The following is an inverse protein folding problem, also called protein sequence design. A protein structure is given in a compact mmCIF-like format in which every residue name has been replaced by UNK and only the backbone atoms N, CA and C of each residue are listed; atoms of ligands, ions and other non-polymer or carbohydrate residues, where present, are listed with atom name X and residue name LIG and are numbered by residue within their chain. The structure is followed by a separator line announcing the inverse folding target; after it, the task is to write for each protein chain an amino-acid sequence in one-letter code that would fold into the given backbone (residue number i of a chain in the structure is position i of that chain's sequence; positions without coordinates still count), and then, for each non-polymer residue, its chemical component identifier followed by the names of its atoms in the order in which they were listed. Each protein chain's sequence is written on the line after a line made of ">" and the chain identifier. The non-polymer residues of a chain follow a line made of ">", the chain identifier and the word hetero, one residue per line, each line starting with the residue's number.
data_IF_732922607292
#
_entry.id   IF_732922607292
#
_cell.length_a   1.000
_cell.length_b   1.000
_cell.length_c   1.000
_cell.angle_alpha   90.00
_cell.angle_beta   90.00
_cell.angle_gamma   90.00
#
_symmetry.space_group_name_H-M   'P 1'
#
loop_
_entity.id
_entity.type
_entity.pdbx_description
1 polymer ?
#
# COMPACT_ATOMS: atom_id res chain seq x y z
N UNK A 1 -34.53 21.35 23.91
CA UNK A 1 -34.07 21.70 22.80
C UNK A 1 -32.12 21.55 23.23
N UNK A 2 -31.86 20.37 24.06
CA UNK A 2 -30.68 19.95 24.35
C UNK A 2 -29.60 18.73 23.54
N UNK A 3 -30.15 18.06 22.76
CA UNK A 3 -29.82 16.86 21.20
C UNK A 3 -28.93 17.64 20.48
N UNK A 4 -29.07 18.70 20.07
CA UNK A 4 -28.37 19.04 18.40
C UNK A 4 -26.91 19.17 18.63
N UNK A 5 -26.26 19.72 20.14
CA UNK A 5 -25.27 20.11 20.23
C UNK A 5 -23.98 18.92 20.01
N UNK A 6 -24.40 17.63 20.19
CA UNK A 6 -23.36 16.85 20.53
C UNK A 6 -22.81 15.45 19.25
N UNK A 7 -23.98 16.26 18.08
CA UNK A 7 -23.38 15.41 17.04
C UNK A 7 -22.45 16.19 16.15
N UNK A 8 -22.18 17.71 16.21
CA UNK A 8 -21.71 18.19 15.43
C UNK A 8 -20.01 18.77 16.17
N UNK A 9 -19.55 18.32 17.38
CA UNK A 9 -18.26 18.06 17.34
C UNK A 9 -17.18 17.16 17.27
N UNK A 10 -17.56 15.97 16.64
CA UNK A 10 -16.69 14.90 15.88
C UNK A 10 -16.08 15.27 14.86
N UNK A 11 -16.37 16.21 14.10
CA UNK A 11 -15.05 16.95 13.08
C UNK A 11 -14.30 17.56 13.18
N UNK A 12 -14.39 18.62 14.46
CA UNK A 12 -13.56 19.39 14.70
C UNK A 12 -11.88 19.30 14.94
N UNK A 13 -11.96 18.53 15.45
CA UNK A 13 -10.50 17.81 16.08
C UNK A 13 -9.61 17.72 14.83
N UNK A 14 -9.30 18.48 14.32
CA UNK A 14 -7.59 18.64 13.28
C UNK A 14 -6.58 18.48 14.06
N UNK A 15 -6.61 17.02 14.37
CA UNK A 15 -5.31 16.38 15.61
C UNK A 15 -4.21 16.53 14.33
N UNK A 16 -3.42 17.70 14.57
CA UNK A 16 -2.32 17.00 13.81
C UNK A 16 -1.81 15.64 13.85
N UNK A 17 -2.31 14.38 13.01
CA UNK A 17 -2.05 13.13 13.62
C UNK A 17 -1.03 13.59 12.33
N UNK A 18 0.36 13.37 12.79
CA UNK A 18 1.33 13.12 11.47
C UNK A 18 1.16 11.79 10.81
N UNK A 19 0.22 12.14 9.55
CA UNK A 19 0.16 10.99 8.48
C UNK A 19 1.11 10.45 7.58
N UNK A 20 1.82 11.53 6.90
CA UNK A 20 2.87 11.42 6.90
C UNK A 20 4.27 10.27 7.13
N UNK A 21 4.34 10.15 8.74
CA UNK A 21 5.44 9.27 8.90
C UNK A 21 4.64 7.99 9.13
N UNK A 22 3.39 7.78 9.19
CA UNK A 22 2.74 6.35 9.55
C UNK A 22 2.99 5.74 8.10
N UNK A 23 2.67 6.68 7.20
CA UNK A 23 2.39 6.05 5.32
C UNK A 23 3.46 5.91 4.90
N UNK A 24 4.67 6.60 5.14
CA UNK A 24 5.51 6.09 4.82
C UNK A 24 6.40 5.19 5.69
N UNK A 25 6.27 4.88 7.06
CA UNK A 25 6.66 3.58 7.59
C UNK A 25 6.09 2.77 6.99
N UNK A 26 5.38 2.48 6.42
CA UNK A 26 4.36 1.87 5.98
C UNK A 26 4.83 1.61 4.06
N UNK A 27 5.19 1.83 3.77
CA UNK A 27 6.18 2.02 2.55
C UNK A 27 7.15 1.57 2.32
N UNK A 28 7.93 2.16 3.61
CA UNK A 28 9.17 1.46 3.44
C UNK A 28 9.22 -0.16 3.52
N UNK A 29 8.23 -0.88 4.55
CA UNK A 29 8.10 -1.76 5.08
C UNK A 29 7.55 -2.85 3.51
N UNK A 30 6.77 -2.20 3.04
CA UNK A 30 6.52 -2.58 2.06
C UNK A 30 7.00 -2.72 0.48
N UNK A 31 8.07 -1.81 0.38
CA UNK A 31 9.43 -1.84 -0.62
C UNK A 31 10.09 -2.80 -0.22
N UNK A 32 10.52 -3.20 1.21
CA UNK A 32 11.67 -3.82 1.86
C UNK A 32 11.02 -5.84 1.05
N UNK A 33 9.79 -5.74 1.65
CA UNK A 33 8.93 -6.97 1.27
C UNK A 33 9.11 -7.31 0.46
N UNK A 34 8.67 -5.97 -0.64
CA UNK A 34 8.66 -6.73 -1.91
C UNK A 34 10.17 -7.52 -2.52
N UNK A 35 11.22 -6.23 -2.24
CA UNK A 35 12.91 -6.21 -3.05
C UNK A 35 13.01 -7.87 -2.33
N UNK A 36 13.16 -8.11 -1.46
CA UNK A 36 13.16 -9.42 -0.51
C UNK A 36 12.59 -10.40 -1.37
N UNK A 37 11.64 -9.95 -1.65
CA UNK A 37 10.29 -11.42 -2.21
C UNK A 37 10.48 -11.54 -3.76
N UNK A 38 10.62 -10.74 -4.52
CA UNK A 38 11.44 -10.63 -5.68
C UNK A 38 13.14 -10.96 -6.15
N UNK A 39 13.61 -10.72 -5.17
CA UNK A 39 15.32 -11.70 -4.34
C UNK A 39 14.87 -12.76 -5.01
N UNK A 40 14.35 -12.98 -4.02
CA UNK A 40 13.98 -14.90 -3.69
C UNK A 40 12.97 -15.19 -4.57
N UNK A 41 12.15 -15.05 -5.37
CA UNK A 41 11.50 -15.43 -6.24
C UNK A 41 12.49 -15.27 -8.08
N UNK A 42 12.88 -14.65 -8.09
CA UNK A 42 14.65 -14.30 -8.99
C UNK A 42 15.38 -15.10 -8.70
N UNK A 43 15.80 -15.93 -7.78
CA UNK A 43 17.01 -17.34 -7.68
C UNK A 43 16.17 -18.21 -7.49
N UNK A 44 14.54 -18.57 -7.30
CA UNK A 44 13.83 -19.33 -7.62
C UNK A 44 13.48 -19.50 -9.14
N UNK A 45 13.30 -18.84 -9.90
CA UNK A 45 13.16 -18.78 -11.08
C UNK A 45 14.22 -19.36 -12.08
N UNK A 46 15.54 -19.15 -11.51
CA UNK A 46 16.92 -19.60 -11.73
C UNK A 46 17.52 -20.64 -11.71
N UNK A 47 16.76 -21.04 -10.32
CA UNK A 47 17.33 -22.61 -10.30
C UNK A 47 16.46 -23.67 -10.68
N UNK A 48 15.04 -23.23 -10.84
CA UNK A 48 13.65 -24.27 -11.09
C UNK A 48 13.49 -24.53 -12.74
N UNK A 49 13.99 -23.19 -13.41
CA UNK A 49 14.37 -23.24 -15.26
C UNK A 49 12.58 -22.75 -15.42
N UNK A 50 12.32 -22.06 -14.88
CA UNK A 50 10.66 -21.67 -14.75
C UNK A 50 10.52 -20.95 -15.85
N UNK A 51 9.11 -20.83 -16.49
CA UNK A 51 8.99 -20.01 -17.72
C UNK A 51 8.89 -18.68 -17.27
N UNK A 52 9.17 -17.55 -18.46
CA UNK A 52 9.56 -16.30 -17.49
C UNK A 52 7.57 -15.81 -17.99
N UNK A 53 6.49 -16.20 -18.57
CA UNK A 53 5.19 -16.44 -18.27
C UNK A 53 4.54 -16.27 -17.06
N UNK A 54 5.55 -16.82 -15.89
CA UNK A 54 5.45 -16.69 -13.97
C UNK A 54 5.72 -15.47 -13.85
N UNK A 55 6.31 -14.79 -13.86
CA UNK A 55 7.06 -14.03 -13.58
C UNK A 55 6.19 -12.22 -13.13
N UNK A 56 5.41 -12.27 -14.47
CA UNK A 56 4.07 -10.58 -14.27
C UNK A 56 3.33 -10.99 -13.15
N UNK A 57 2.84 -12.82 -13.00
CA UNK A 57 2.06 -13.10 -12.09
C UNK A 57 2.44 -13.07 -11.02
N UNK A 58 3.55 -13.66 -10.16
CA UNK A 58 4.05 -13.61 -9.37
C UNK A 58 4.25 -12.45 -8.80
N UNK A 59 5.13 -11.92 -9.58
CA UNK A 59 5.61 -10.04 -9.12
C UNK A 59 3.84 -9.24 -8.80
N UNK A 60 2.96 -9.64 -9.29
CA UNK A 60 1.94 -8.71 -9.10
C UNK A 60 1.11 -9.31 -7.58
N UNK A 61 0.70 -10.83 -7.52
CA UNK A 61 0.71 -11.50 -6.06
C UNK A 61 1.76 -10.54 -5.10
N UNK A 62 3.03 -10.83 -5.12
CA UNK A 62 3.99 -10.19 -4.41
C UNK A 62 3.90 -8.93 -4.20
N UNK A 63 3.71 -7.77 -4.92
CA UNK A 63 3.16 -6.53 -4.71
C UNK A 63 2.28 -6.25 -3.79
N UNK A 64 0.85 -6.81 -3.87
CA UNK A 64 -0.31 -6.73 -3.18
C UNK A 64 -0.03 -7.08 -1.89
N UNK A 65 0.08 -8.63 -1.95
CA UNK A 65 1.10 -8.92 -0.47
C UNK A 65 1.81 -7.90 0.04
N UNK A 66 3.00 -7.54 -0.64
CA UNK A 66 3.68 -6.34 0.77
C UNK A 66 3.20 -4.61 0.65
N UNK A 67 1.93 -4.27 -0.17
CA UNK A 67 1.46 -3.05 0.45
C UNK A 67 0.50 -3.89 1.49
N UNK A 68 -0.39 -4.96 1.34
CA UNK A 68 -1.85 -5.00 2.37
C UNK A 68 -0.76 -5.14 3.75
N UNK A 69 0.09 -5.90 3.89
CA UNK A 69 1.26 -5.76 5.01
C UNK A 69 1.73 -4.11 5.70
N UNK A 70 2.06 -3.65 4.94
CA UNK A 70 2.28 -2.13 4.87
C UNK A 70 1.59 -1.51 5.31
N UNK A 71 0.33 -1.06 4.49
CA UNK A 71 -0.86 -0.64 4.81
C UNK A 71 -1.45 -0.90 6.20
N UNK A 72 -1.41 -2.24 6.82
CA UNK A 72 -1.38 -2.61 8.39
C UNK A 72 -0.95 -2.33 9.29
N UNK A 73 0.82 -1.68 8.67
CA UNK A 73 2.07 -1.55 9.64
C UNK A 73 1.65 0.52 9.58
N UNK A 74 1.26 1.01 8.36
CA UNK A 74 0.94 2.26 8.39
C UNK A 74 -0.01 2.79 9.43
N UNK A 75 -1.21 2.00 10.20
CA UNK A 75 -1.78 2.29 11.25
C UNK A 75 -1.14 2.01 12.46
N UNK A 76 -1.06 3.13 12.96
CA UNK A 76 -0.50 3.17 14.38
C UNK A 76 -1.76 3.39 15.84
N UNK A 77 -2.47 3.70 15.43
CA UNK A 77 -3.45 4.63 16.71
C UNK A 77 -4.73 3.74 16.53
N UNK A 78 -5.03 2.92 16.00
CA UNK A 78 -6.42 2.21 15.47
C UNK A 78 -7.06 3.40 14.59
N UNK A 79 -6.47 4.67 14.34
CA UNK A 79 -7.34 5.46 13.79
C UNK A 79 -7.23 5.61 11.86
N UNK A 80 -8.27 5.95 11.25
CA UNK A 80 -7.82 6.26 9.62
C UNK A 80 -7.37 5.17 8.76
N UNK A 81 -7.52 4.07 9.38
CA UNK A 81 -7.05 2.75 8.88
C UNK A 81 -7.27 2.90 7.56
N UNK A 82 -8.18 3.00 6.63
CA UNK A 82 -8.17 3.28 5.33
C UNK A 82 -7.96 4.21 4.50
N UNK A 83 -7.69 5.43 5.13
CA UNK A 83 -6.63 5.99 4.49
C UNK A 83 -5.32 5.74 4.65
N UNK A 84 -5.15 5.70 5.64
CA UNK A 84 -3.38 5.79 5.73
C UNK A 84 -2.94 4.62 5.09
N UNK A 85 -3.43 3.37 5.47
CA UNK A 85 -3.49 2.24 4.45
C UNK A 85 -3.53 2.36 2.63
N UNK A 86 -4.87 3.18 2.50
CA UNK A 86 -4.56 3.56 0.77
C UNK A 86 -3.72 4.32 0.46
N UNK A 87 -3.03 5.39 1.30
CA UNK A 87 -2.30 6.26 1.11
C UNK A 87 -0.76 5.58 1.11
N UNK A 88 -0.50 4.96 1.74
CA UNK A 88 0.10 3.90 1.53
C UNK A 88 0.38 3.04 0.57
N UNK A 89 -0.80 2.06 0.03
CA UNK A 89 -0.57 1.54 -1.41
C UNK A 89 -0.49 2.39 -2.40
N UNK A 90 -1.18 3.89 -2.46
CA UNK A 90 -0.98 5.12 -3.67
C UNK A 90 0.37 5.54 -3.61
N UNK A 91 1.09 5.76 -2.56
CA UNK A 91 2.76 6.12 -2.63
C UNK A 91 3.63 5.08 -3.35
N UNK A 92 3.22 3.85 -2.74
CA UNK A 92 4.36 2.49 -3.48
C UNK A 92 3.67 2.04 -4.70
N UNK A 93 2.58 2.60 -5.42
CA UNK A 93 2.55 1.91 -6.55
C UNK A 93 2.76 3.70 -7.37
N UNK A 94 2.98 4.82 -6.95
CA UNK A 94 3.34 6.02 -7.51
C UNK A 94 4.81 5.38 -8.00
N UNK A 95 5.79 5.32 -6.82
CA UNK A 95 6.98 5.12 -6.61
C UNK A 95 7.33 4.02 -7.77
N UNK A 96 6.83 2.76 -7.63
CA UNK A 96 6.88 2.06 -8.62
C UNK A 96 6.23 2.23 -10.31
N UNK A 97 5.82 2.67 -10.32
CA UNK A 97 5.29 3.63 -12.05
C UNK A 97 6.95 4.63 -12.44
N UNK A 98 7.02 5.97 -11.22
CA UNK A 98 8.42 6.09 -11.30
C UNK A 98 9.11 5.62 -11.87
N UNK A 99 9.73 4.00 -10.94
CA UNK A 99 11.01 3.52 -11.33
C UNK A 99 10.75 2.82 -12.86
N UNK A 100 9.33 2.32 -12.24
CA UNK A 100 9.41 1.70 -13.91
C UNK A 100 9.22 2.59 -15.30
N UNK A 101 8.91 3.99 -15.10
CA UNK A 101 8.80 5.07 -16.79
C UNK A 101 10.55 5.60 -16.63
N UNK A 102 11.15 5.29 -15.55
CA UNK A 102 12.71 5.81 -15.35
C UNK A 102 13.35 4.80 -16.24
N UNK A 103 12.82 2.82 -16.23
CA UNK A 103 14.23 1.79 -16.36
C UNK A 103 13.37 1.67 -18.27
N UNK A 104 11.94 1.43 -18.39
CA UNK A 104 11.75 1.46 -19.88
C UNK A 104 11.04 2.76 -20.67
N UNK A 105 11.99 3.90 -20.20
CA UNK A 105 11.45 4.84 -20.95
C UNK A 105 10.43 5.38 -21.94
N UNK A 106 9.22 4.25 -21.34
CA UNK A 106 7.38 4.09 -22.18
C UNK A 106 6.72 5.28 -21.16
N UNK A 107 5.84 5.83 -21.96
CA UNK A 107 4.50 6.09 -21.49
C UNK A 107 3.94 5.21 -20.03
N UNK A 108 4.05 5.91 -18.99
CA UNK A 108 3.24 5.35 -18.00
C UNK A 108 2.10 5.69 -17.41
N UNK A 109 1.70 6.33 -18.51
CA UNK A 109 -0.10 6.70 -18.00
C UNK A 109 -0.94 6.16 -19.03
N UNK A 110 -0.96 4.95 -19.01
CA UNK A 110 -1.88 3.80 -19.79
C UNK A 110 -2.81 3.43 -18.74
N UNK A 111 -4.02 2.89 -19.34
CA UNK A 111 -5.00 2.64 -18.47
C UNK A 111 -4.49 1.26 -17.44
N UNK A 112 -3.77 0.32 -17.79
CA UNK A 112 -3.24 -0.49 -16.81
C UNK A 112 -2.43 0.25 -15.80
N UNK A 113 -1.74 1.04 -15.73
CA UNK A 113 -1.05 1.60 -14.97
C UNK A 113 -2.17 2.12 -13.88
N UNK A 114 -3.04 2.50 -14.39
CA UNK A 114 -4.62 3.47 -13.35
C UNK A 114 -4.72 2.06 -12.67
N UNK A 115 -5.16 1.09 -13.50
CA UNK A 115 -5.64 -0.20 -12.70
C UNK A 115 -4.81 -0.61 -11.85
N UNK A 116 -3.54 -0.88 -12.19
CA UNK A 116 -2.52 -1.20 -11.39
C UNK A 116 -2.40 -0.10 -9.88
N UNK A 117 -2.60 1.20 -10.02
CA UNK A 117 -2.40 1.61 -8.87
C UNK A 117 -4.06 1.87 -7.77
N UNK A 118 -5.00 1.23 -8.79
CA UNK A 118 -6.25 1.19 -8.18
C UNK A 118 -6.24 -0.06 -7.44
N UNK A 119 -5.69 -1.14 -7.51
CA UNK A 119 -5.09 -2.22 -6.88
C UNK A 119 -4.66 -2.10 -5.53
N UNK A 120 -3.49 -1.17 -5.97
CA UNK A 120 -2.29 -1.19 -4.80
C UNK A 120 -3.09 -0.35 -3.49
N UNK A 121 -4.07 0.90 -4.19
CA UNK A 121 -4.55 1.18 -3.11
C UNK A 121 -5.49 0.59 -1.98
N UNK A 122 -6.35 -0.28 -3.01
CA UNK A 122 -7.52 -0.81 -2.28
C UNK A 122 -6.55 -1.84 -1.52
N UNK A 123 -5.71 -3.06 -1.76
CA UNK A 123 -5.15 -3.85 -0.97
C UNK A 123 -4.00 -3.08 -0.05
N UNK A 124 -3.77 -1.55 -0.34
CA UNK A 124 -3.44 -0.70 1.15
C UNK A 124 -4.30 -0.28 1.92
N UNK A 125 -5.54 0.09 1.46
CA UNK A 125 -6.58 -0.17 2.61
C UNK A 125 -7.44 -0.79 2.47
N UNK A 126 -7.22 -2.04 2.24
CA UNK A 126 -7.74 -3.12 2.99
C UNK A 126 -6.79 -3.72 4.17
N UNK A 127 -5.87 -3.37 3.99
CA UNK A 127 -4.43 -3.98 5.21
C UNK A 127 -4.53 -2.88 5.98
N UNK A 128 -4.82 -1.33 5.82
CA UNK A 128 -4.66 -0.49 7.10
C UNK A 128 -6.17 -0.67 7.87
N UNK A 129 -7.03 -1.08 7.40
CA UNK A 129 -8.63 -1.45 8.02
C UNK A 129 -8.47 -2.55 8.97
N UNK A 130 -7.98 -3.12 8.48
CA UNK A 130 -6.97 -4.77 9.45
C UNK A 130 -6.57 -4.32 10.60
N UNK A 131 -5.52 -3.21 10.38
CA UNK A 131 -4.79 -3.11 11.51
C UNK A 131 -4.95 -1.73 12.08
N UNK A 132 -5.94 -1.23 11.44
CA UNK A 132 -6.74 -0.45 12.59
C UNK A 132 -7.99 -1.22 13.09
N UNK A 133 -8.30 -1.60 13.26
CA UNK A 133 -9.14 -3.04 14.36
C UNK A 133 -8.70 -3.36 14.91
N UNK A 134 -7.46 -4.47 14.60
CA UNK A 134 -6.21 -4.86 15.88
C UNK A 134 -5.56 -4.32 16.71
N UNK A 135 -5.41 -2.92 16.42
CA UNK A 135 -5.10 -1.95 17.32
C UNK A 135 -6.33 -1.25 18.04
N UNK A 136 -7.19 -1.39 17.88
CA UNK A 136 -8.18 -0.35 18.43
C UNK A 136 -8.54 -1.65 19.89
N UNK A 137 -8.39 -2.87 20.24
CA UNK A 137 -8.64 -3.57 21.57
C UNK A 137 -7.42 -3.41 22.00
#
# INVERSE_FOLDING_TARGET
>A
MRSVKVVRQKTEASSHTNLIVPVLRGFLVAAVISLIGVLVFALVIKAARMDESVIPAVNQGLKILSVLIGGFISVRDGAMGWIKGGLTGLVYGIVGLVVFAAFSGQSVLQLSSLTELLILCFGGAVGGVIGANLKKK
#
